data_IF_166361830155
#
_entry.id   IF_166361830155
#
_cell.length_a   1.000
_cell.length_b   1.000
_cell.length_c   1.000
_cell.angle_alpha   90.00
_cell.angle_beta   90.00
_cell.angle_gamma   90.00
#
_symmetry.space_group_name_H-M   'P 1'
#
loop_
_entity.id
_entity.type
_entity.pdbx_description
1 polymer ?
#
# COMPACT_ATOMS: atom_id res chain seq x y z
N UNK A 1 -18.90 -25.56 -29.00
CA UNK A 1 -18.73 -24.24 -28.95
C UNK A 1 -18.69 -23.97 -27.27
N UNK A 2 -17.38 -23.34 -26.47
CA UNK A 2 -17.56 -23.65 -25.07
C UNK A 2 -18.64 -22.95 -24.89
N UNK A 3 -19.11 -23.06 -23.45
CA UNK A 3 -20.52 -22.37 -23.01
C UNK A 3 -19.83 -21.19 -22.35
N UNK A 4 -20.49 -19.91 -22.32
CA UNK A 4 -20.03 -18.91 -21.74
C UNK A 4 -20.92 -19.25 -20.59
N UNK A 5 -20.28 -18.93 -19.38
CA UNK A 5 -20.32 -18.81 -18.11
C UNK A 5 -20.79 -17.22 -17.78
N UNK A 6 -22.21 -16.75 -18.30
CA UNK A 6 -22.85 -15.75 -17.61
C UNK A 6 -22.09 -15.30 -16.09
N UNK A 7 -21.68 -14.86 -15.21
CA UNK A 7 -21.63 -15.01 -13.58
C UNK A 7 -22.69 -13.14 -13.73
N UNK A 8 -23.67 -13.30 -13.74
CA UNK A 8 -24.43 -11.94 -12.58
C UNK A 8 -24.16 -11.30 -11.75
N UNK A 9 -23.00 -10.29 -11.38
CA UNK A 9 -23.29 -9.87 -10.05
C UNK A 9 -24.73 -9.33 -9.01
N UNK A 10 -25.11 -9.66 -8.40
CA UNK A 10 -26.20 -9.34 -8.16
C UNK A 10 -25.70 -8.02 -7.07
N UNK A 11 -25.70 -6.94 -7.12
CA UNK A 11 -25.33 -5.73 -6.13
C UNK A 11 -26.73 -5.75 -5.40
N UNK A 12 -26.46 -6.22 -3.86
CA UNK A 12 -27.63 -6.70 -3.29
C UNK A 12 -27.51 -5.56 -2.07
N UNK A 13 -26.78 -4.58 -2.36
CA UNK A 13 -26.87 -3.30 -1.37
C UNK A 13 -26.83 -3.10 -0.20
N UNK A 14 -26.68 -4.70 0.55
CA UNK A 14 -26.27 -5.10 1.74
C UNK A 14 -24.73 -4.80 2.01
N UNK A 15 -24.22 -4.48 2.85
CA UNK A 15 -23.34 -4.36 2.94
C UNK A 15 -22.27 -6.12 4.01
N UNK A 16 -21.22 -6.65 3.45
CA UNK A 16 -21.53 -7.71 3.87
C UNK A 16 -21.07 -7.64 5.62
N UNK A 17 -21.71 -8.38 6.33
CA UNK A 17 -21.34 -8.71 7.59
C UNK A 17 -19.38 -8.10 8.02
N UNK A 18 -19.73 -7.15 9.00
CA UNK A 18 -18.26 -7.23 9.40
C UNK A 18 -17.71 -8.00 10.78
N UNK A 19 -16.59 -8.31 10.86
CA UNK A 19 -15.97 -9.01 12.50
C UNK A 19 -16.25 -7.52 13.36
N UNK A 20 -15.87 -8.04 14.77
CA UNK A 20 -16.12 -7.03 15.60
C UNK A 20 -14.84 -6.02 15.63
N UNK A 21 -14.09 -5.23 14.67
CA UNK A 21 -13.07 -4.92 14.31
C UNK A 21 -13.49 -4.10 12.90
N UNK A 22 -14.74 -4.23 12.92
CA UNK A 22 -15.60 -3.59 11.37
C UNK A 22 -14.22 -3.96 9.97
N UNK A 23 -14.34 -5.11 10.29
CA UNK A 23 -13.26 -6.19 8.89
C UNK A 23 -14.29 -6.77 8.46
N UNK A 24 -13.91 -6.92 7.00
CA UNK A 24 -14.86 -7.66 6.06
C UNK A 24 -14.04 -9.07 6.13
N UNK A 25 -14.52 -9.84 5.85
CA UNK A 25 -13.41 -11.07 5.83
C UNK A 25 -12.55 -11.34 4.99
N UNK A 26 -11.84 -10.86 3.80
CA UNK A 26 -10.85 -10.56 2.75
C UNK A 26 -10.29 -9.51 3.89
N UNK A 27 -10.35 -8.07 4.45
CA UNK A 27 -9.72 -7.56 5.52
C UNK A 27 -9.47 -8.28 6.71
N UNK A 28 -9.55 -9.17 7.33
CA UNK A 28 -9.78 -9.91 8.16
C UNK A 28 -8.43 -10.86 8.27
N UNK A 29 -8.73 -11.61 6.45
CA UNK A 29 -7.81 -12.53 6.40
C UNK A 29 -6.87 -11.36 6.13
N UNK A 30 -6.28 -10.63 5.57
CA UNK A 30 -5.26 -10.02 5.23
C UNK A 30 -4.76 -9.19 6.48
N UNK A 31 -5.10 -8.88 7.81
CA UNK A 31 -4.92 -8.57 8.89
C UNK A 31 -4.39 -9.64 9.75
N UNK A 32 -4.62 -10.54 9.80
CA UNK A 32 -4.26 -11.94 10.29
C UNK A 32 -2.54 -12.32 9.43
N UNK A 33 -2.61 -11.73 8.14
CA UNK A 33 -0.97 -11.98 7.47
C UNK A 33 -0.05 -10.60 8.34
N UNK A 34 -0.51 -9.80 8.70
CA UNK A 34 0.19 -8.22 9.34
C UNK A 34 1.41 -8.17 10.30
N UNK A 35 1.71 -9.42 11.10
CA UNK A 35 3.47 -9.74 11.52
C UNK A 35 4.31 -9.47 10.35
N UNK A 36 4.02 -9.96 9.26
CA UNK A 36 5.00 -10.45 8.08
C UNK A 36 5.61 -9.16 7.42
N UNK A 37 6.98 -9.24 7.58
CA UNK A 37 7.83 -8.24 6.77
C UNK A 37 7.28 -7.75 5.63
N UNK A 38 7.28 -8.66 4.93
CA UNK A 38 6.85 -8.89 3.48
C UNK A 38 5.47 -9.29 3.24
N UNK A 39 4.23 -8.59 2.85
CA UNK A 39 2.67 -9.09 2.88
C UNK A 39 2.34 -8.34 1.53
N UNK A 40 1.99 -9.70 0.38
CA UNK A 40 1.16 -9.73 -0.83
C UNK A 40 -0.57 -9.36 -0.91
N UNK A 41 -0.97 -8.74 -0.92
CA UNK A 41 -2.29 -8.78 -1.14
C UNK A 41 -3.01 -8.43 -2.57
N UNK A 42 -3.20 -10.07 -2.90
CA UNK A 42 -3.78 -10.08 -4.05
C UNK A 42 -6.03 -10.29 -3.93
N UNK A 43 -6.44 -9.19 -4.00
CA UNK A 43 -7.68 -9.13 -3.95
C UNK A 43 -8.38 -8.42 -5.03
N UNK A 44 -9.84 -8.92 -6.04
CA UNK A 44 -10.48 -7.42 -6.68
C UNK A 44 -10.64 -6.51 -6.46
N UNK A 45 -10.66 -5.76 -7.45
CA UNK A 45 -10.97 -4.31 -7.82
C UNK A 45 -12.45 -4.19 -6.62
N UNK A 46 -12.21 -3.08 -5.96
CA UNK A 46 -13.12 -2.68 -5.10
C UNK A 46 -13.46 -3.64 -3.37
N UNK A 47 -12.67 -4.38 -3.36
CA UNK A 47 -12.91 -5.46 -2.37
C UNK A 47 -12.64 -4.66 -1.22
N UNK A 48 -12.10 -3.48 -0.85
CA UNK A 48 -11.36 -2.73 -0.14
C UNK A 48 -10.05 -2.66 0.35
N UNK A 49 -9.39 -3.36 -0.20
CA UNK A 49 -7.96 -3.39 -0.31
C UNK A 49 -6.97 -2.20 0.83
N UNK A 50 -7.41 -0.95 0.49
CA UNK A 50 -6.85 0.90 1.04
C UNK A 50 -7.30 0.06 2.53
N UNK A 51 -8.18 0.21 2.62
CA UNK A 51 -8.99 -0.16 4.13
C UNK A 51 -8.04 -1.37 4.54
N UNK A 52 -8.25 -2.50 3.92
CA UNK A 52 -7.18 -3.60 4.86
C UNK A 52 -5.51 -2.93 5.44
N UNK A 53 -5.28 -2.23 4.21
CA UNK A 53 -4.02 -1.68 4.33
C UNK A 53 -3.77 -0.75 5.20
N UNK A 54 -4.80 -0.21 6.11
CA UNK A 54 -5.07 0.95 7.16
C UNK A 54 -5.07 0.09 7.91
N UNK A 55 -5.71 -0.91 8.15
CA UNK A 55 -5.86 -1.93 9.38
C UNK A 55 -4.43 -2.55 9.58
N UNK A 56 -3.71 -2.63 8.65
CA UNK A 56 -2.25 -3.37 8.92
C UNK A 56 -1.30 -2.46 9.54
N UNK A 57 -1.44 -0.85 8.47
CA UNK A 57 -0.28 0.26 8.86
C UNK A 57 -0.51 0.48 10.22
N UNK A 58 -2.12 1.08 10.83
CA UNK A 58 -1.90 1.17 11.95
C UNK A 58 -1.60 0.36 13.62
N UNK A 59 -1.64 -1.17 12.99
CA UNK A 59 -1.29 -1.90 13.69
C UNK A 59 0.17 -2.02 13.62
N UNK A 60 1.08 -1.88 12.66
CA UNK A 60 2.43 -2.00 12.91
C UNK A 60 2.84 -0.79 13.43
N UNK A 61 1.88 0.58 13.32
CA UNK A 61 2.66 1.72 13.97
C UNK A 61 2.70 1.59 15.69
N UNK A 62 1.16 1.12 15.56
CA UNK A 62 1.58 0.76 17.60
C UNK A 62 1.76 -0.40 18.03
N UNK A 63 2.15 -1.67 17.57
CA UNK A 63 2.23 -2.65 18.13
C UNK A 63 3.54 -3.32 17.47
N UNK A 64 4.13 -2.84 16.58
CA UNK A 64 5.46 -3.32 15.69
C UNK A 64 6.61 -2.69 15.44
N UNK A 65 6.78 -1.79 16.49
CA UNK A 65 8.23 -0.39 16.02
C UNK A 65 8.01 0.19 15.23
N UNK A 66 7.22 -0.37 14.18
CA UNK A 66 7.43 0.92 12.48
C UNK A 66 6.51 2.23 13.27
N UNK A 67 8.14 3.04 12.53
CA UNK A 67 7.51 4.10 12.65
C UNK A 67 6.47 5.28 11.85
N UNK A 68 6.70 4.67 10.42
CA UNK A 68 6.45 5.12 9.30
C UNK A 68 5.68 4.86 8.30
N UNK A 69 4.73 5.50 7.78
CA UNK A 69 3.94 4.39 6.92
C UNK A 69 3.99 5.29 5.80
N UNK A 70 4.22 4.71 4.74
CA UNK A 70 4.47 5.20 3.02
C UNK A 70 3.71 4.70 2.47
N UNK A 71 2.40 5.72 1.70
CA UNK A 71 1.67 4.86 0.67
C UNK A 71 1.95 5.46 -1.10
N UNK A 72 2.39 4.12 -1.57
CA UNK A 72 2.78 4.81 -2.72
C UNK A 72 1.34 4.36 -3.77
N UNK A 73 0.83 5.30 -4.51
CA UNK A 73 -0.33 4.72 -5.56
C UNK A 73 0.39 5.27 -6.76
N UNK A 74 -0.57 4.22 -7.58
CA UNK A 74 -0.12 4.46 -9.34
C UNK A 74 -0.77 6.56 -9.46
N UNK A 75 -1.68 6.71 -9.40
CA UNK A 75 -2.30 8.27 -9.51
C UNK A 75 -2.72 9.09 -8.51
N UNK A 76 -2.69 10.18 -8.36
CA UNK A 76 -2.75 11.08 -7.48
C UNK A 76 -4.49 11.15 -7.21
N UNK A 77 -5.43 10.91 -8.03
CA UNK A 77 -7.37 10.50 -7.90
C UNK A 77 -7.11 9.55 -6.87
N UNK A 78 -6.10 8.62 -6.67
CA UNK A 78 -6.41 7.53 -5.85
C UNK A 78 -5.76 7.89 -4.51
N UNK A 79 -4.71 8.89 -4.29
CA UNK A 79 -4.76 9.08 -3.10
C UNK A 79 -5.60 9.69 -2.12
N UNK A 80 -6.70 9.72 -2.93
CA UNK A 80 -8.11 10.04 -1.85
C UNK A 80 -8.56 9.32 -1.15
N UNK A 81 -8.50 7.70 -1.81
CA UNK A 81 -8.68 6.30 -0.94
C UNK A 81 -8.10 6.41 0.29
N UNK A 82 -6.96 7.21 0.75
CA UNK A 82 -6.08 7.66 2.05
C UNK A 82 -6.42 8.28 2.49
N UNK A 83 -7.39 8.93 2.72
CA UNK A 83 -8.24 10.23 3.33
C UNK A 83 -8.17 9.97 4.75
N UNK A 84 -8.57 10.59 5.77
CA UNK A 84 -8.42 10.44 6.87
C UNK A 84 -10.07 9.18 7.00
N UNK A 85 -10.42 8.30 7.68
CA UNK A 85 -10.82 7.34 7.86
C UNK A 85 -11.05 6.99 9.41
N UNK A 86 -12.92 7.02 9.72
CA UNK A 86 -12.94 6.72 11.14
C UNK A 86 -13.07 5.30 11.15
N UNK A 87 -12.13 4.57 11.74
CA UNK A 87 -12.18 3.18 11.74
C UNK A 87 -12.90 2.85 13.14
N UNK A 88 -12.42 3.59 14.30
CA UNK A 88 -13.11 3.56 15.65
C UNK A 88 -14.61 3.33 15.70
N UNK A 89 -15.15 4.24 14.56
CA UNK A 89 -16.74 3.77 14.99
C UNK A 89 -17.23 2.35 14.35
N UNK A 90 -16.32 1.65 13.66
CA UNK A 90 -16.29 0.36 13.77
C UNK A 90 -15.54 -1.08 14.52
N UNK A 91 -14.96 -0.36 15.42
CA UNK A 91 -14.86 -1.29 16.46
C UNK A 91 -13.34 -0.98 16.33
N UNK A 92 -12.56 -0.97 15.79
CA UNK A 92 -10.70 -0.87 15.39
C UNK A 92 -10.53 0.16 16.46
N UNK A 93 -9.18 -0.17 17.14
CA UNK A 93 -8.77 0.92 18.28
C UNK A 93 -8.45 2.12 17.91
N UNK A 94 -8.08 2.88 16.61
CA UNK A 94 -7.45 3.98 16.25
C UNK A 94 -8.32 4.02 14.97
N UNK A 95 -8.28 5.29 14.75
CA UNK A 95 -8.58 6.27 13.26
C UNK A 95 -7.36 6.04 12.36
N UNK A 96 -7.42 6.25 10.82
CA UNK A 96 -6.71 6.82 9.78
C UNK A 96 -6.74 8.45 10.00
N UNK A 97 -5.67 8.52 10.01
CA UNK A 97 -5.50 10.14 9.74
C UNK A 97 -4.20 10.86 9.53
N UNK A 98 -3.96 10.45 8.79
CA UNK A 98 -2.69 11.45 7.75
C UNK A 98 -3.07 12.77 7.60
N UNK A 99 -2.07 13.31 8.39
CA UNK A 99 -1.79 15.05 7.93
C UNK A 99 -1.81 15.69 6.72
N UNK A 100 -2.76 16.35 5.77
CA UNK A 100 -3.21 16.76 4.55
C UNK A 100 -1.60 17.47 4.12
N UNK A 101 -1.12 17.89 4.57
CA UNK A 101 0.38 18.56 4.08
C UNK A 101 0.75 17.57 3.75
N UNK A 102 1.07 15.86 4.29
CA UNK A 102 1.85 15.02 3.54
C UNK A 102 0.91 14.11 2.61
N UNK A 103 -0.23 14.22 2.38
CA UNK A 103 -0.90 13.60 1.21
C UNK A 103 0.26 14.29 0.09
N UNK A 104 0.99 13.66 -0.63
CA UNK A 104 1.34 14.50 -1.87
C UNK A 104 0.39 13.93 -2.99
N UNK A 105 -0.52 13.75 -3.25
CA UNK A 105 -0.94 13.14 -4.50
C UNK A 105 -1.97 14.47 -5.07
N UNK A 106 -1.45 15.82 -4.62
CA UNK A 106 -2.00 17.20 -4.83
C UNK A 106 -1.96 17.63 -6.23
N UNK A 107 -1.80 18.63 -7.16
CA UNK A 107 -1.56 19.04 -7.79
C UNK A 107 -0.35 20.05 -7.31
N UNK A 108 0.90 19.98 -7.99
CA UNK A 108 2.09 20.68 -7.85
C UNK A 108 3.64 20.10 -8.26
N UNK A 109 4.46 20.73 -8.42
CA UNK A 109 5.52 20.69 -8.72
C UNK A 109 6.30 19.03 -7.88
N UNK A 110 6.90 18.25 -8.92
CA UNK A 110 7.79 16.83 -8.40
C UNK A 110 8.70 17.31 -7.55
N UNK A 111 9.34 18.24 -7.96
CA UNK A 111 10.68 18.68 -6.92
C UNK A 111 9.98 19.03 -5.51
N UNK A 112 9.03 19.93 -5.49
CA UNK A 112 8.66 20.30 -4.10
C UNK A 112 7.63 19.18 -3.46
N UNK A 113 7.27 18.23 -3.88
CA UNK A 113 6.49 16.84 -3.32
C UNK A 113 8.28 16.25 -3.00
N UNK A 114 8.77 15.67 -3.54
CA UNK A 114 10.41 15.11 -3.03
C UNK A 114 10.74 15.69 -1.99
N UNK A 115 10.65 17.00 -1.74
CA UNK A 115 11.42 17.76 -0.93
C UNK A 115 10.78 17.27 0.67
N UNK A 116 8.95 17.09 0.43
CA UNK A 116 8.16 17.01 1.10
C UNK A 116 8.56 15.75 1.85
N UNK A 117 8.64 15.02 1.28
CA UNK A 117 8.99 13.85 1.42
C UNK A 117 9.92 13.72 2.53
N UNK A 118 10.99 14.09 1.86
CA UNK A 118 12.12 13.93 2.37
C UNK A 118 12.50 14.58 4.11
N UNK A 119 11.60 15.54 3.94
CA UNK A 119 11.04 16.40 5.35
C UNK A 119 10.63 15.02 6.00
N UNK A 120 9.29 14.39 5.35
CA UNK A 120 8.51 13.45 6.39
C UNK A 120 8.91 12.87 7.35
N UNK A 121 10.29 12.01 6.24
CA UNK A 121 11.01 11.01 7.33
C UNK A 121 12.02 11.64 8.30
N UNK A 122 12.23 12.94 8.30
CA UNK A 122 13.00 13.68 9.46
C UNK A 122 12.44 13.66 10.42
N UNK A 123 10.25 13.88 10.05
CA UNK A 123 9.84 14.78 11.29
C UNK A 123 9.34 13.80 11.76
N UNK A 124 9.72 13.56 13.49
CA UNK A 124 9.31 12.41 14.52
C UNK A 124 7.99 12.80 14.65
N UNK A 125 7.23 13.40 14.55
CA UNK A 125 5.93 14.01 14.80
C UNK A 125 4.83 13.08 13.95
N UNK A 126 5.35 12.92 12.60
CA UNK A 126 3.95 12.27 11.52
C UNK A 126 4.22 11.16 11.11
N UNK A 127 3.60 10.51 10.61
CA UNK A 127 3.81 9.13 11.04
C UNK A 127 2.88 8.22 9.51
N UNK A 128 2.58 9.11 9.16
CA UNK A 128 1.78 8.94 7.64
C UNK A 128 1.65 9.38 6.50
N UNK A 129 2.70 9.10 5.28
CA UNK A 129 2.51 9.57 3.73
C UNK A 129 1.91 9.23 3.13
N UNK A 130 1.22 10.16 2.11
CA UNK A 130 0.64 9.24 0.82
C UNK A 130 1.27 10.19 -0.50
N UNK A 131 1.70 9.00 -1.31
CA UNK A 131 2.26 9.98 -2.46
C UNK A 131 2.18 9.00 -3.94
N UNK A 132 1.96 9.50 -5.15
CA UNK A 132 2.52 8.92 -6.11
C UNK A 132 3.47 8.09 -6.65
N UNK A 133 4.08 6.76 -7.02
CA UNK A 133 4.57 6.28 -7.64
C UNK A 133 5.91 6.67 -8.23
N UNK A 134 5.91 7.58 -8.92
CA UNK A 134 6.44 8.72 -9.74
C UNK A 134 6.93 9.74 -8.32
N UNK A 135 6.48 9.67 -7.21
CA UNK A 135 7.12 10.96 -6.15
C UNK A 135 7.92 9.81 -5.65
N UNK A 136 7.27 8.74 -5.52
CA UNK A 136 8.56 7.50 -4.56
C UNK A 136 9.44 7.09 -4.99
N UNK A 137 9.75 7.05 -6.30
CA UNK A 137 11.01 6.68 -7.20
C UNK A 137 11.80 7.31 -6.79
N UNK A 138 11.46 8.83 -7.37
CA UNK A 138 12.10 9.84 -7.78
C UNK A 138 12.93 10.66 -6.40
N UNK A 139 11.93 10.54 -4.80
CA UNK A 139 12.05 10.68 -3.94
C UNK A 139 13.32 9.69 -3.28
N UNK A 140 13.68 8.11 -3.56
CA UNK A 140 14.18 7.36 -3.36
C UNK A 140 15.44 7.36 -4.24
N UNK A 141 15.42 7.93 -5.39
CA UNK A 141 16.93 8.44 -5.81
C UNK A 141 17.95 8.78 -5.00
N UNK A 142 18.80 8.42 -4.89
CA UNK A 142 20.17 8.78 -3.84
C UNK A 142 19.69 8.56 -2.72
N UNK A 143 18.28 8.11 -2.26
CA UNK A 143 18.33 8.11 -0.93
C UNK A 143 18.86 6.90 -0.29
N UNK A 144 19.69 7.02 1.10
CA UNK A 144 20.47 5.53 2.21
C UNK A 144 19.14 5.22 2.25
N UNK A 145 18.73 3.86 1.78
CA UNK A 145 17.14 3.23 2.09
C UNK A 145 17.51 2.25 3.55
N UNK A 146 18.77 2.96 4.74
CA UNK A 146 18.62 2.82 6.03
C UNK A 146 17.61 3.93 6.41
N UNK A 147 17.59 5.03 5.84
CA UNK A 147 16.74 6.01 6.49
C UNK A 147 15.03 5.17 6.26
N UNK A 148 14.79 4.24 5.28
CA UNK A 148 13.70 3.40 5.65
C UNK A 148 13.05 2.39 6.62
N UNK A 149 14.20 2.29 7.42
CA UNK A 149 14.71 1.34 8.68
C UNK A 149 13.49 1.99 9.67
N UNK A 150 12.39 0.46 10.76
CA UNK A 150 11.53 0.89 10.83
C UNK A 150 10.59 1.78 10.11
N UNK A 151 10.23 1.62 8.49
CA UNK A 151 8.90 2.27 7.70
C UNK A 151 8.23 0.99 7.05
N UNK A 152 6.86 0.80 7.14
CA UNK A 152 6.02 0.53 6.16
C UNK A 152 6.34 1.05 5.34
N UNK A 153 6.20 0.45 4.03
CA UNK A 153 6.81 0.86 2.32
C UNK A 153 5.31 0.26 1.72
N UNK A 154 3.89 0.72 1.79
CA UNK A 154 2.89 0.26 0.70
C UNK A 154 2.64 0.66 -0.45
N UNK A 155 2.55 -0.32 -1.54
CA UNK A 155 2.33 0.09 -2.64
C UNK A 155 1.37 -0.54 -3.57
N UNK A 156 0.34 0.65 -3.51
CA UNK A 156 -0.92 0.13 -4.16
C UNK A 156 -0.87 -0.16 -6.00
N UNK A 157 -1.93 -0.84 -6.21
CA UNK A 157 -1.89 -1.32 -7.43
C UNK A 157 -0.42 -1.84 -8.15
N UNK A 158 0.58 -2.46 -7.28
CA UNK A 158 1.39 -3.69 -7.47
C UNK A 158 2.04 -3.98 -8.79
N UNK A 159 1.21 -4.61 -9.55
CA UNK A 159 1.35 -4.89 -11.12
C UNK A 159 1.65 -3.76 -12.21
N UNK A 160 1.45 -2.45 -11.81
CA UNK A 160 1.73 -1.82 -12.78
C UNK A 160 3.75 -1.59 -12.05
N UNK A 161 4.05 -2.24 -11.21
CA UNK A 161 5.27 -2.21 -10.84
C UNK A 161 6.23 -3.63 -11.49
N UNK A 162 7.01 -3.27 -12.90
CA UNK A 162 7.53 -4.13 -13.46
C UNK A 162 8.43 -5.06 -12.44
N UNK A 163 8.22 -6.58 -12.90
CA UNK A 163 9.56 -7.68 -12.39
C UNK A 163 10.75 -7.13 -13.50
N UNK A 164 10.62 -6.79 -14.41
CA UNK A 164 11.58 -6.67 -15.79
C UNK A 164 12.97 -4.88 -15.05
N UNK A 165 13.69 -5.65 -15.70
CA UNK A 165 15.23 -4.79 -15.02
C UNK A 165 14.82 -2.56 -15.74
N UNK A 166 14.33 -2.91 -16.59
CA UNK A 166 13.74 -1.97 -17.06
C UNK A 166 12.83 -0.66 -16.31
N UNK A 167 12.25 -1.38 -15.31
CA UNK A 167 11.05 -0.68 -14.29
C UNK A 167 11.77 -0.07 -12.50
N UNK A 168 12.16 1.33 -13.21
CA UNK A 168 13.34 2.04 -11.96
C UNK A 168 12.45 1.66 -10.47
N UNK A 169 11.10 1.47 -10.26
CA UNK A 169 10.78 1.28 -9.08
C UNK A 169 10.67 0.15 -8.52
N UNK A 170 10.99 -0.76 -9.26
CA UNK A 170 10.50 -2.54 -8.78
C UNK A 170 12.09 -2.80 -8.61
N UNK A 171 13.37 -1.94 -8.81
CA UNK A 171 14.70 -1.80 -8.46
C UNK A 171 14.34 -1.03 -7.25
N UNK A 172 14.04 -0.23 -7.10
CA UNK A 172 13.81 0.80 -6.03
C UNK A 172 13.00 -0.04 -4.32
N UNK A 173 12.29 -0.97 -5.20
CA UNK A 173 12.10 -2.12 -4.03
C UNK A 173 13.10 -2.97 -3.87
N UNK A 174 13.75 -3.65 -4.74
CA UNK A 174 14.54 -5.13 -4.45
C UNK A 174 15.86 -4.00 -3.76
N UNK A 175 16.59 -2.87 -3.90
CA UNK A 175 17.57 -1.90 -2.96
C UNK A 175 16.68 -1.93 -1.17
N UNK A 176 15.27 -1.84 -1.28
CA UNK A 176 15.07 -1.26 0.04
C UNK A 176 14.76 -2.89 0.73
N UNK A 177 14.96 -3.74 -0.29
CA UNK A 177 14.45 -5.42 0.36
C UNK A 177 15.99 -5.66 0.71
N UNK A 178 16.51 -5.33 0.19
CA UNK A 178 18.00 -5.60 0.07
C UNK A 178 19.03 -5.42 1.70
N UNK A 179 18.44 -4.06 1.50
CA UNK A 179 19.78 -3.04 2.40
C UNK A 179 18.92 -2.24 3.21
N UNK A 180 17.38 -2.73 3.70
CA UNK A 180 16.75 -1.78 4.86
C UNK A 180 15.69 -2.96 5.96
N UNK A 181 15.47 -2.15 6.78
CA UNK A 181 14.71 -3.33 7.94
C UNK A 181 13.13 -2.97 7.69
N UNK A 182 12.64 -2.13 6.26
CA UNK A 182 11.46 -1.81 6.14
C UNK A 182 10.41 -2.75 6.00
N UNK A 183 9.28 -3.03 6.44
CA UNK A 183 8.17 -3.60 5.88
C UNK A 183 7.74 -3.11 4.81
N UNK A 184 6.55 -4.37 3.88
CA UNK A 184 6.64 -4.00 2.79
C UNK A 184 5.25 -4.47 2.99
N UNK A 185 4.37 -4.07 2.10
CA UNK A 185 3.08 -4.60 1.77
C UNK A 185 2.56 -3.85 0.33
N UNK A 186 2.72 -4.77 -0.80
CA UNK A 186 2.24 -5.09 -2.15
C UNK A 186 0.74 -4.84 -2.40
N UNK A 187 -0.27 -4.55 -2.81
CA UNK A 187 -1.98 -4.68 -3.15
C UNK A 187 -2.03 -4.74 -4.49
N UNK A 188 -2.36 -5.69 -5.06
CA UNK A 188 -2.87 -6.13 -6.59
C UNK A 188 -4.02 -6.41 -6.86
N UNK A 189 -4.95 -5.94 -7.71
CA UNK A 189 -6.51 -6.61 -8.28
C UNK A 189 -6.11 -7.52 -9.38
N UNK A 190 -5.20 -7.49 -10.16
CA UNK A 190 -4.81 -8.49 -10.76
C UNK A 190 -3.12 -8.94 -10.45
N UNK A 191 -3.20 -10.46 -11.09
CA UNK A 191 -1.81 -11.17 -10.86
C UNK A 191 -0.70 -11.21 -11.68
N UNK A 192 -1.48 -10.62 -13.42
CA UNK A 192 -0.73 -10.68 -14.46
C UNK A 192 -0.97 -9.05 -14.90
N UNK A 193 0.23 -8.86 -15.31
CA UNK A 193 0.23 -7.47 -16.44
C UNK A 193 -0.33 -7.50 -17.64
N UNK A 194 -1.03 -6.88 -18.17
CA UNK A 194 -1.77 -6.46 -19.60
C UNK A 194 -0.94 -7.23 -20.35
N UNK A 195 0.12 -7.75 -20.18
CA UNK A 195 1.19 -8.62 -21.12
C UNK A 195 1.08 -9.74 -20.61
N UNK A 196 0.56 -10.94 -19.69
CA UNK A 196 0.20 -11.66 -19.47
C UNK A 196 1.48 -12.46 -18.82
N UNK A 197 2.29 -11.54 -18.48
CA UNK A 197 3.52 -11.67 -17.16
C UNK A 197 3.64 -11.67 -15.92
N UNK A 198 3.75 -13.01 -14.68
CA UNK A 198 3.60 -12.62 -13.41
C UNK A 198 4.31 -11.58 -12.79
N UNK A 199 3.42 -10.76 -11.92
CA UNK A 199 4.39 -9.65 -11.25
C UNK A 199 5.01 -9.90 -10.11
N UNK A 200 5.33 -10.75 -9.90
CA UNK A 200 6.11 -11.71 -9.01
C UNK A 200 7.02 -12.73 -9.73
N UNK A 201 8.29 -12.64 -10.13
CA UNK A 201 9.08 -14.09 -10.05
C UNK A 201 8.51 -15.23 -9.51
N UNK A 202 8.59 -16.69 -9.38
CA UNK A 202 8.17 -17.96 -9.41
C UNK A 202 9.25 -17.55 -7.54
N UNK A 203 10.21 -17.30 -7.51
CA UNK A 203 11.19 -17.35 -6.60
C UNK A 203 10.95 -16.46 -5.65
N UNK A 204 10.15 -15.02 -5.82
CA UNK A 204 9.80 -13.92 -5.09
C UNK A 204 8.88 -14.03 -4.29
N UNK A 205 7.62 -14.86 -4.99
CA UNK A 205 6.90 -15.38 -4.19
C UNK A 205 6.39 -16.77 -3.03
N UNK A 206 7.89 -16.93 -3.08
CA UNK A 206 8.28 -17.78 -2.07
C UNK A 206 8.84 -17.82 -0.71
N UNK A 207 9.28 -16.32 -0.87
CA UNK A 207 9.72 -15.47 0.74
C UNK A 207 8.52 -14.84 1.35
#
# INVERSE_FOLDING_TARGET
MPDLVHVTYQQTGKSKKTNKLGMREMQEKAYAGRSAQYLLLKAPPASGKSRALMFIALDKLENQGIKKVIVAVPEKSIGASFETTELKKDGFFTNWSPNPKYNLCTPGEEKSKVSAFLKFLEDPDEKILVCTHATFRFASDGLDEKKLNNALVAIDEFHHVSADGDNKLGEVLKNIMAKSEAHIVAMTGSYFRGDSKPVLMPEDEAK
#
